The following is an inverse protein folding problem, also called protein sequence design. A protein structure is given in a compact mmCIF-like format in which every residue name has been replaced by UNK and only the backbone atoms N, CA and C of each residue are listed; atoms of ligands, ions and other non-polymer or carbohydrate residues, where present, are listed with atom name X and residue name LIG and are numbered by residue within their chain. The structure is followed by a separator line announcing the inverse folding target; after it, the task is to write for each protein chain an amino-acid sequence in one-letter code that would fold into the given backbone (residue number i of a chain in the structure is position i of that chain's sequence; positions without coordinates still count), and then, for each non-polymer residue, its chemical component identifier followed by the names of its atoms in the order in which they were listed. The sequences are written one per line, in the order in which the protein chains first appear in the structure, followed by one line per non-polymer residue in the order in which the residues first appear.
data_IF_878194146875
#
_entry.id   IF_878194146875
#
_cell.length_a   1.000
_cell.length_b   1.000
_cell.length_c   1.000
_cell.angle_alpha   90.00
_cell.angle_beta   90.00
_cell.angle_gamma   90.00
#
_symmetry.space_group_name_H-M   'P 1'
#
loop_
_entity.id
_entity.type
_entity.pdbx_description
1 polymer ?
#
# COMPACT_ATOMS: atom_id res chain seq x y z
N UNK A 1 -15.43 2.90 16.44
CA UNK A 1 -15.09 1.92 17.35
C UNK A 1 -14.11 1.16 16.78
N UNK A 2 -12.91 0.92 17.79
CA UNK A 2 -11.77 0.82 17.06
C UNK A 2 -11.54 -0.94 16.94
N UNK A 3 -11.73 -1.20 15.60
CA UNK A 3 -11.05 -2.78 15.59
C UNK A 3 -10.00 -3.26 16.14
N UNK A 4 -9.95 -4.10 16.74
CA UNK A 4 -9.22 -4.79 17.95
C UNK A 4 -8.79 -5.95 17.57
N UNK A 5 -9.78 -6.63 16.41
CA UNK A 5 -9.28 -8.03 15.89
C UNK A 5 -9.82 -8.12 14.67
N UNK A 6 -8.90 -9.33 13.70
CA UNK A 6 -9.31 -9.77 12.13
C UNK A 6 -9.68 -11.05 12.47
N UNK A 7 -10.69 -11.68 11.54
CA UNK A 7 -11.02 -12.76 11.21
C UNK A 7 -11.04 -12.92 9.44
N UNK A 8 -10.53 -13.85 9.07
CA UNK A 8 -10.61 -14.14 7.21
C UNK A 8 -11.26 -15.62 7.05
N UNK A 9 -12.32 -16.28 6.28
CA UNK A 9 -12.37 -16.83 5.83
C UNK A 9 -12.39 -17.09 4.60
N UNK A 10 -11.68 -18.15 4.27
CA UNK A 10 -11.31 -18.77 2.71
C UNK A 10 -11.98 -19.85 2.65
N UNK A 11 -12.03 -20.01 1.23
CA UNK A 11 -12.50 -20.97 0.01
C UNK A 11 -11.77 -21.26 -1.21
N UNK A 12 -11.72 -22.35 -1.73
CA UNK A 12 -11.50 -22.64 -2.77
C UNK A 12 -12.09 -22.19 -4.14
N UNK A 13 -11.60 -21.79 -4.76
CA UNK A 13 -12.35 -20.82 -5.81
C UNK A 13 -13.04 -22.06 -6.91
N UNK A 14 -12.16 -23.10 -6.94
CA UNK A 14 -12.68 -24.12 -8.33
C UNK A 14 -13.30 -24.91 -7.04
N UNK A 15 -13.66 -25.07 -5.87
CA UNK A 15 -14.59 -25.68 -5.08
C UNK A 15 -15.49 -25.00 -4.24
N UNK A 16 -16.60 -23.58 -4.95
CA UNK A 16 -17.48 -22.73 -4.29
C UNK A 16 -18.34 -23.19 -3.63
N UNK A 17 -18.80 -24.43 -3.51
CA UNK A 17 -19.68 -25.79 -3.01
C UNK A 17 -19.00 -26.31 -1.64
N UNK A 18 -18.06 -25.77 -1.17
CA UNK A 18 -17.76 -26.36 -0.19
C UNK A 18 -17.55 -25.35 1.15
N UNK A 19 -17.47 -25.66 2.27
CA UNK A 19 -17.42 -24.75 3.29
C UNK A 19 -16.61 -24.41 3.33
N UNK A 20 -16.37 -22.74 3.92
CA UNK A 20 -15.32 -21.97 4.53
C UNK A 20 -14.69 -21.93 5.89
N UNK A 21 -13.20 -21.81 5.04
CA UNK A 21 -12.46 -22.42 6.51
C UNK A 21 -11.91 -20.98 7.13
N UNK A 22 -11.91 -20.73 8.31
CA UNK A 22 -10.89 -20.01 9.28
C UNK A 22 -9.41 -19.99 9.03
N UNK A 23 -9.04 -18.80 8.37
CA UNK A 23 -7.84 -18.75 7.77
C UNK A 23 -6.82 -18.59 9.69
N UNK A 24 -6.89 -17.95 10.44
CA UNK A 24 -6.84 -18.01 11.45
C UNK A 24 -8.31 -17.13 12.67
N UNK A 25 -7.90 -18.09 13.91
CA UNK A 25 -8.93 -17.61 14.27
C UNK A 25 -8.98 -16.35 15.21
N UNK A 26 -9.71 -15.70 16.15
CA UNK A 26 -9.98 -14.49 16.39
C UNK A 26 -8.87 -14.40 17.74
N UNK A 27 -7.85 -13.46 17.38
CA UNK A 27 -7.18 -13.60 18.80
C UNK A 27 -7.23 -12.04 19.00
N UNK A 28 -7.39 -11.31 20.57
CA UNK A 28 -7.71 -9.99 20.50
C UNK A 28 -6.37 -9.15 20.50
N UNK A 29 -6.35 -8.12 19.99
CA UNK A 29 -5.25 -7.30 19.81
C UNK A 29 -4.82 -7.89 18.01
N UNK A 30 -4.93 -8.90 17.77
CA UNK A 30 -4.16 -9.46 16.32
C UNK A 30 -5.43 -8.72 15.41
N UNK A 31 -4.50 -7.83 14.39
CA UNK A 31 -5.26 -6.83 13.10
C UNK A 31 -4.13 -7.95 12.06
N UNK A 32 -5.07 -8.24 11.22
CA UNK A 32 -4.14 -8.89 9.88
C UNK A 32 -5.42 -8.44 8.71
N UNK A 33 -4.37 -8.09 7.58
CA UNK A 33 -5.33 -8.83 6.02
C UNK A 33 -4.67 -10.02 5.25
N UNK A 34 -5.10 -10.52 4.34
CA UNK A 34 -4.85 -11.58 3.51
C UNK A 34 -4.44 -11.30 2.03
N UNK A 35 -3.89 -11.30 1.42
CA UNK A 35 -3.83 -11.72 -0.15
C UNK A 35 -2.93 -12.97 -0.27
N UNK A 36 -4.00 -13.81 -1.67
CA UNK A 36 -2.86 -15.22 -1.91
C UNK A 36 -2.57 -14.70 -3.32
N UNK A 37 -1.29 -15.16 -3.06
CA UNK A 37 -0.50 -15.67 -4.72
C UNK A 37 0.63 -16.69 -4.74
N UNK A 38 -0.09 -17.50 -5.67
CA UNK A 38 0.75 -18.35 -5.91
C UNK A 38 0.23 -19.59 -4.69
N UNK A 39 1.23 -20.18 -4.01
CA UNK A 39 1.20 -21.39 -3.16
C UNK A 39 1.08 -20.46 -1.91
N UNK A 40 1.38 -19.31 -1.59
CA UNK A 40 0.86 -18.57 -0.39
C UNK A 40 0.23 -17.27 -0.01
N UNK A 41 -0.30 -17.30 1.07
CA UNK A 41 -0.80 -15.97 1.50
C UNK A 41 0.23 -15.21 2.24
N UNK A 42 -0.15 -13.61 1.73
CA UNK A 42 0.59 -12.37 1.73
C UNK A 42 0.02 -11.97 2.92
N UNK A 43 0.33 -11.33 4.47
CA UNK A 43 -0.44 -11.11 5.51
C UNK A 43 -0.31 -9.67 5.98
N UNK A 44 -0.83 -8.46 5.80
CA UNK A 44 -0.30 -7.55 6.72
C UNK A 44 -0.88 -7.51 7.84
N UNK A 45 0.03 -7.38 8.92
CA UNK A 45 -0.24 -7.41 10.44
C UNK A 45 0.27 -7.19 11.46
N UNK A 46 -0.02 -6.86 12.68
CA UNK A 46 0.73 -6.02 13.83
C UNK A 46 1.59 -7.43 14.55
N UNK A 47 1.14 -8.47 14.27
CA UNK A 47 1.92 -9.68 14.73
C UNK A 47 3.12 -9.15 15.30
N UNK A 48 3.16 -9.71 16.84
CA UNK A 48 4.65 -9.43 17.49
C UNK A 48 4.64 -8.10 18.01
N UNK A 49 3.87 -7.40 18.23
CA UNK A 49 3.91 -5.70 18.31
C UNK A 49 3.86 -5.07 17.25
N UNK A 50 3.80 -5.29 16.59
CA UNK A 50 4.28 -4.86 14.76
C UNK A 50 3.23 -3.52 14.87
N UNK A 51 3.39 -2.16 15.58
CA UNK A 51 2.87 -1.23 16.08
C UNK A 51 2.44 -0.38 14.06
N UNK A 52 3.26 -0.33 13.78
CA UNK A 52 3.04 0.04 12.05
C UNK A 52 3.27 -1.08 11.76
N UNK A 53 2.71 -2.12 11.37
CA UNK A 53 2.32 -3.44 10.97
C UNK A 53 3.52 -3.62 9.89
N UNK A 54 3.84 -5.20 9.56
CA UNK A 54 4.59 -5.95 8.52
C UNK A 54 3.97 -6.79 7.60
N UNK A 55 4.44 -6.73 6.70
CA UNK A 55 4.40 -8.46 5.40
C UNK A 55 5.01 -9.63 6.27
N UNK A 56 4.09 -10.46 6.42
CA UNK A 56 4.29 -11.75 6.36
C UNK A 56 3.45 -13.06 5.48
N UNK A 57 4.61 -13.70 5.18
CA UNK A 57 3.82 -14.89 4.54
C UNK A 57 3.68 -16.07 5.23
N UNK A 58 2.55 -17.23 4.48
CA UNK A 58 2.45 -18.63 4.97
C UNK A 58 2.06 -19.19 3.83
N UNK A 59 2.28 -20.74 3.63
CA UNK A 59 2.06 -21.67 2.89
C UNK A 59 0.14 -21.49 2.63
N UNK A 60 -0.29 -21.71 1.84
CA UNK A 60 -1.97 -22.17 1.67
C UNK A 60 -2.45 -23.01 1.93
N UNK A 61 -1.83 -24.10 2.35
CA UNK A 61 -2.23 -25.59 3.00
C UNK A 61 -1.97 -25.64 4.42
N UNK A 62 -0.99 -24.20 4.69
CA UNK A 62 -1.00 -24.30 6.88
C UNK A 62 -1.20 -22.31 6.99
N UNK A 63 -2.40 -22.43 7.01
CA UNK A 63 -2.25 -20.87 7.49
C UNK A 63 -1.92 -20.43 8.80
N UNK A 64 -1.81 -21.58 10.02
CA UNK A 64 -1.82 -20.94 11.37
C UNK A 64 -0.77 -20.42 11.25
N UNK A 65 -1.34 -19.00 12.65
CA UNK A 65 -0.46 -18.11 13.06
C UNK A 65 1.53 -18.46 13.30
N UNK A 66 1.55 -20.02 13.82
CA UNK A 66 2.83 -20.36 13.92
C UNK A 66 3.40 -20.28 12.37
N UNK A 67 2.83 -20.55 11.49
CA UNK A 67 3.92 -20.67 10.47
C UNK A 67 3.81 -19.63 9.19
N UNK A 68 3.83 -17.96 10.06
CA UNK A 68 3.59 -17.20 9.39
C UNK A 68 5.28 -16.85 9.55
N UNK A 69 5.81 -16.15 8.73
CA UNK A 69 7.36 -15.76 8.47
C UNK A 69 7.39 -14.22 7.72
N UNK A 70 8.47 -13.75 8.55
CA UNK A 70 8.57 -12.22 7.84
C UNK A 70 8.93 -12.22 6.30
N UNK A 71 8.12 -11.41 5.39
CA UNK A 71 8.83 -10.78 4.39
C UNK A 71 8.78 -9.54 4.18
N UNK A 72 8.33 -9.05 4.95
CA UNK A 72 9.44 -7.37 4.89
C UNK A 72 9.36 -6.88 6.40
N UNK A 73 10.03 -6.92 7.26
CA UNK A 73 9.88 -6.45 8.52
C UNK A 73 9.41 -5.32 9.27
N UNK A 74 8.92 -5.47 9.84
CA UNK A 74 8.82 -4.07 11.20
C UNK A 74 9.42 -2.81 11.24
N UNK A 75 9.09 -1.73 11.03
CA UNK A 75 9.92 -0.80 10.96
C UNK A 75 9.23 0.56 11.87
N UNK A 76 10.05 0.74 12.67
CA UNK A 76 9.40 2.38 13.26
C UNK A 76 9.15 3.23 12.49
N UNK A 77 9.61 3.95 11.75
CA UNK A 77 9.52 4.92 10.99
C UNK A 77 8.71 5.11 9.45
N UNK A 78 8.32 3.69 9.26
CA UNK A 78 7.48 3.10 7.84
C UNK A 78 6.11 2.55 8.71
N UNK A 79 4.94 2.70 8.81
CA UNK A 79 4.10 2.55 8.65
C UNK A 79 3.27 1.75 7.38
N UNK A 80 3.21 0.34 7.29
CA UNK A 80 3.05 -0.49 6.28
C UNK A 80 1.36 -0.41 6.21
N UNK A 81 0.70 0.08 4.77
CA UNK A 81 -0.78 0.19 5.19
C UNK A 81 -1.66 -0.76 4.53
N UNK A 82 -0.99 -1.32 3.14
CA UNK A 82 -1.66 -2.43 2.43
C UNK A 82 -0.36 -2.86 1.10
N UNK A 83 -1.15 -3.48 0.80
CA UNK A 83 -0.39 -4.68 -0.63
C UNK A 83 -1.19 -4.77 -1.89
N UNK A 84 -0.96 -4.07 -2.76
CA UNK A 84 -1.47 -4.78 -3.98
C UNK A 84 -0.82 -6.27 -4.82
N UNK A 85 -1.27 -7.12 -5.52
CA UNK A 85 -1.22 -8.14 -6.21
C UNK A 85 -0.90 -8.32 -7.58
N UNK A 86 0.09 -8.22 -8.31
CA UNK A 86 0.12 -8.15 -9.62
C UNK A 86 1.17 -9.62 -9.82
N UNK A 87 0.73 -10.35 -11.16
CA UNK A 87 1.55 -11.81 -11.50
C UNK A 87 3.30 -11.15 -11.56
N UNK A 88 3.40 -10.73 -11.37
CA UNK A 88 4.91 -9.85 -11.75
C UNK A 88 5.97 -9.08 -10.58
N UNK A 89 4.92 -8.44 -9.92
CA UNK A 89 5.05 -7.29 -8.89
C UNK A 89 3.94 -7.29 -7.76
N UNK A 90 4.54 -7.55 -6.60
CA UNK A 90 4.14 -6.46 -5.55
C UNK A 90 4.47 -4.97 -5.21
N UNK A 91 3.25 -4.67 -4.87
CA UNK A 91 3.07 -3.25 -4.54
C UNK A 91 2.72 -2.54 -3.14
N UNK A 92 3.81 -2.20 -2.51
CA UNK A 92 3.72 -2.10 -0.97
C UNK A 92 3.07 -0.63 -0.87
N UNK A 93 2.19 -0.30 -0.22
CA UNK A 93 1.76 0.89 0.02
C UNK A 93 2.10 1.39 1.89
N UNK A 94 3.08 2.31 1.47
CA UNK A 94 3.36 2.76 3.06
C UNK A 94 3.71 3.94 3.44
N UNK A 95 3.56 4.52 4.76
CA UNK A 95 3.71 5.77 5.08
C UNK A 95 5.14 6.20 5.36
N UNK A 96 6.23 7.22 5.20
CA UNK A 96 6.69 7.39 5.76
C UNK A 96 7.18 8.93 5.89
N UNK A 97 7.60 9.31 7.13
CA UNK A 97 7.94 11.12 7.15
C UNK A 97 6.14 11.30 7.11
N UNK A 98 5.20 11.23 7.32
CA UNK A 98 3.87 11.61 6.69
C UNK A 98 3.07 11.33 5.32
N UNK A 99 4.21 10.94 4.09
CA UNK A 99 4.19 10.84 2.92
C UNK A 99 3.48 9.64 2.57
N UNK A 100 2.79 9.18 1.72
CA UNK A 100 2.21 7.98 1.18
C UNK A 100 3.24 7.80 0.25
N UNK A 101 3.88 6.31 0.24
CA UNK A 101 4.62 5.69 -0.67
C UNK A 101 4.25 4.47 -1.01
N UNK A 102 4.36 4.18 -2.50
CA UNK A 102 4.61 3.01 -3.37
C UNK A 102 5.83 2.43 -3.05
N UNK A 103 6.43 1.71 -2.52
CA UNK A 103 7.23 0.43 -2.90
C UNK A 103 6.87 -0.84 -3.93
N UNK A 104 7.53 -0.87 -5.39
CA UNK A 104 7.35 -1.55 -6.10
C UNK A 104 8.39 -2.49 -6.15
N UNK A 105 8.12 -3.65 -6.02
CA UNK A 105 9.04 -4.60 -5.78
C UNK A 105 8.78 -5.85 -7.29
N UNK A 106 9.68 -6.21 -8.03
CA UNK A 106 9.37 -7.46 -8.73
C UNK A 106 9.88 -8.53 -7.97
N UNK A 107 8.83 -9.86 -8.26
CA UNK A 107 8.73 -11.24 -7.52
C UNK A 107 10.11 -11.87 -7.28
N UNK A 108 10.66 -11.65 -8.84
CA UNK A 108 12.22 -12.29 -9.05
C UNK A 108 13.20 -11.30 -8.56
N UNK A 109 13.28 -10.37 -8.01
CA UNK A 109 14.04 -9.26 -7.45
C UNK A 109 14.87 -8.77 -8.10
N UNK A 110 14.83 -9.07 -9.75
CA UNK A 110 15.35 -8.19 -10.60
C UNK A 110 15.27 -6.52 -10.47
N UNK A 111 14.12 -6.13 -10.01
CA UNK A 111 13.60 -4.75 -9.71
C UNK A 111 13.24 -4.51 -8.51
N UNK A 112 13.45 -3.31 -7.57
CA UNK A 112 13.13 -2.97 -6.43
C UNK A 112 13.33 -1.58 -6.74
N UNK A 113 12.17 -0.38 -6.60
CA UNK A 113 12.20 0.78 -6.53
C UNK A 113 11.00 1.79 -5.62
N UNK A 114 10.90 3.02 -5.53
CA UNK A 114 9.50 3.48 -5.22
C UNK A 114 9.32 4.31 -6.22
N UNK A 115 7.62 4.34 -6.32
CA UNK A 115 7.50 5.23 -7.49
C UNK A 115 7.44 6.47 -7.23
N UNK A 116 8.27 7.17 -7.72
CA UNK A 116 8.63 8.53 -8.06
C UNK A 116 7.59 9.38 -8.28
N UNK A 117 7.69 10.78 -6.96
CA UNK A 117 6.59 12.08 -7.41
C UNK A 117 7.50 13.20 -7.19
N UNK A 118 7.21 14.25 -8.07
CA UNK A 118 7.79 15.10 -8.71
C UNK A 118 7.72 16.52 -7.27
N UNK A 119 6.94 16.61 -6.72
CA UNK A 119 6.52 17.51 -5.79
C UNK A 119 6.90 16.64 -4.20
N UNK A 120 7.36 17.77 -3.53
CA UNK A 120 7.70 17.31 -1.84
C UNK A 120 6.16 17.60 -0.79
N UNK A 121 5.77 17.70 -1.45
CA UNK A 121 4.19 17.50 -0.77
C UNK A 121 2.91 17.10 -1.62
N UNK A 122 2.51 15.60 -1.20
CA UNK A 122 1.42 15.27 -2.02
C UNK A 122 0.38 14.15 -1.36
N UNK A 123 -0.46 13.74 -2.13
CA UNK A 123 -1.51 12.49 -1.47
C UNK A 123 -1.18 12.11 -2.49
N UNK A 124 -1.16 10.27 -2.53
CA UNK A 124 -1.06 9.24 -3.57
C UNK A 124 -1.84 7.97 -2.91
N UNK A 125 -2.19 7.32 -3.81
CA UNK A 125 -3.06 5.57 -3.54
C UNK A 125 -3.69 5.21 -4.21
N UNK A 126 -2.66 3.53 -4.29
CA UNK A 126 -3.58 2.59 -5.18
C UNK A 126 -5.17 2.72 -5.65
N UNK A 127 -5.56 2.73 -6.73
CA UNK A 127 -6.88 2.31 -6.65
C UNK A 127 -7.20 1.28 -7.07
N UNK A 128 -8.64 0.97 -6.99
CA UNK A 128 -8.52 -0.82 -7.84
C UNK A 128 -7.74 -1.05 -9.56
N UNK A 129 -7.51 -2.20 -8.67
CA UNK A 129 -6.58 -2.48 -10.19
C UNK A 129 -6.77 -4.40 -10.36
N UNK A 130 -7.53 -4.56 -11.13
CA UNK A 130 -8.24 -6.28 -10.55
C UNK A 130 -7.79 -6.88 -11.82
N UNK A 131 -6.94 -6.54 -12.83
CA UNK A 131 -6.25 -7.39 -13.71
C UNK A 131 -4.95 -7.33 -13.29
N UNK A 132 -5.05 -9.00 -12.51
CA UNK A 132 -3.76 -9.56 -12.29
C UNK A 132 -2.46 -9.56 -12.93
N UNK A 133 -2.71 -9.50 -14.49
CA UNK A 133 -1.76 -10.09 -15.38
C UNK A 133 -0.81 -8.53 -16.01
N UNK A 134 -1.54 -7.61 -15.34
CA UNK A 134 -1.85 -5.82 -15.32
C UNK A 134 -0.05 -5.95 -15.37
N UNK A 135 1.22 -4.98 -15.81
CA UNK A 135 2.31 -4.27 -15.45
C UNK A 135 1.93 -2.74 -14.94
N UNK A 136 0.31 -2.52 -15.40
CA UNK A 136 -0.11 -1.15 -15.03
C UNK A 136 -0.50 -1.01 -13.32
N UNK A 137 -0.26 -0.48 -12.65
CA UNK A 137 -0.41 0.29 -11.59
C UNK A 137 -1.66 1.50 -12.01
N UNK A 138 -2.65 1.45 -11.50
CA UNK A 138 -3.39 2.83 -11.44
C UNK A 138 -3.43 3.45 -9.79
N UNK A 139 -3.31 4.90 -9.86
CA UNK A 139 -2.99 4.98 -8.84
C UNK A 139 -3.66 6.56 -8.40
N UNK A 140 -4.11 6.91 -7.87
CA UNK A 140 -4.68 8.41 -7.66
C UNK A 140 -3.75 9.25 -7.10
N UNK A 141 -3.85 10.38 -7.40
CA UNK A 141 -2.67 11.26 -6.80
C UNK A 141 -3.07 12.87 -7.04
N UNK A 142 -2.55 13.78 -6.20
CA UNK A 142 -3.24 15.02 -5.59
C UNK A 142 -1.82 15.72 -4.91
N UNK A 143 -1.47 16.78 -5.36
CA UNK A 143 -0.81 17.70 -4.42
C UNK A 143 -1.30 19.32 -4.34
N UNK A 144 -0.82 20.65 -3.71
CA UNK A 144 -1.30 21.61 -3.36
C UNK A 144 -1.39 22.20 -4.69
N UNK A 145 -0.89 21.70 -5.57
CA UNK A 145 -0.46 22.77 -6.90
C UNK A 145 -0.80 21.67 -8.04
N UNK A 146 -1.27 20.54 -8.19
CA UNK A 146 -1.89 19.80 -8.98
C UNK A 146 -3.69 19.15 -8.70
N UNK A 147 -4.37 19.62 -8.97
CA UNK A 147 -5.26 18.74 -8.87
C UNK A 147 -5.54 17.20 -8.99
N UNK A 148 -6.84 16.84 -8.92
CA UNK A 148 -6.72 15.43 -8.20
C UNK A 148 -6.40 14.65 -9.74
N UNK A 149 -5.86 13.64 -9.84
CA UNK A 149 -5.65 13.14 -10.90
C UNK A 149 -5.53 11.18 -10.94
N UNK A 150 -6.06 10.93 -11.97
CA UNK A 150 -6.08 9.05 -12.40
C UNK A 150 -5.34 9.23 -12.97
N UNK A 151 -3.94 8.06 -12.66
CA UNK A 151 -2.37 7.90 -13.02
C UNK A 151 -2.19 6.69 -13.54
N UNK A 152 -1.93 5.99 -14.68
CA UNK A 152 -1.72 4.47 -15.22
C UNK A 152 -0.08 4.82 -15.30
N UNK A 153 0.66 3.53 -14.25
CA UNK A 153 2.24 3.82 -14.26
C UNK A 153 2.63 2.56 -14.74
N UNK A 154 3.34 2.46 -15.55
CA UNK A 154 3.73 1.27 -16.25
C UNK A 154 5.25 0.88 -15.07
N UNK A 155 4.93 -0.33 -14.42
CA UNK A 155 5.99 -0.65 -13.22
C UNK A 155 7.01 -1.24 -13.97
N UNK A 156 7.25 -1.69 -15.31
CA UNK A 156 8.46 -2.25 -16.11
C UNK A 156 9.14 -1.26 -16.85
N UNK A 157 8.54 0.02 -17.18
CA UNK A 157 9.12 1.26 -18.25
C UNK A 157 8.98 2.08 -17.08
N UNK A 158 8.36 2.11 -15.78
CA UNK A 158 8.36 3.36 -15.00
C UNK A 158 7.41 4.92 -16.02
N UNK A 159 7.03 4.45 -17.14
CA UNK A 159 6.19 5.62 -17.87
C UNK A 159 4.84 6.11 -17.10
N UNK A 160 4.63 6.99 -16.49
CA UNK A 160 3.29 7.72 -16.39
C UNK A 160 2.21 8.11 -17.44
N UNK A 161 1.30 7.65 -17.41
CA UNK A 161 0.00 8.48 -18.40
C UNK A 161 -0.83 8.59 -17.66
N UNK A 162 -1.13 10.16 -17.80
CA UNK A 162 -2.37 10.83 -16.97
C UNK A 162 -3.69 10.44 -17.85
N UNK A 163 -4.59 9.45 -17.13
CA UNK A 163 -5.84 9.01 -17.93
C UNK A 163 -7.19 10.45 -17.52
N UNK A 164 -7.12 10.91 -16.31
CA UNK A 164 -7.89 12.02 -15.77
C UNK A 164 -7.18 12.68 -14.82
N UNK A 165 -7.44 14.55 -15.09
CA UNK A 165 -7.19 15.43 -13.99
C UNK A 165 -8.29 16.16 -14.10
N UNK A 166 -8.78 16.17 -12.60
CA UNK A 166 -9.74 17.64 -12.52
C UNK A 166 -9.69 18.74 -13.32
N UNK A 167 -10.16 19.24 -13.70
CA UNK A 167 -10.67 20.84 -14.43
C UNK A 167 -10.56 22.10 -12.80
N UNK A 168 -9.67 22.59 -13.44
CA UNK A 168 -9.92 23.83 -12.48
C UNK A 168 -11.02 25.11 -13.11
N UNK A 169 -12.16 25.24 -12.37
CA UNK A 169 -13.26 26.19 -12.93
C UNK A 169 -13.16 27.35 -12.67
N UNK A 170 -13.34 28.07 -13.22
CA UNK A 170 -13.40 29.92 -13.01
C UNK A 170 -12.22 30.70 -12.75
N UNK A 171 -11.28 30.14 -14.00
CA UNK A 171 -10.30 30.94 -14.17
C UNK A 171 -9.18 30.41 -15.05
N UNK A 172 -7.92 31.13 -15.18
CA UNK A 172 -6.59 30.48 -15.82
C UNK A 172 -5.70 30.14 -14.64
N UNK A 173 -6.04 28.86 -14.44
CA UNK A 173 -5.32 27.88 -13.18
C UNK A 173 -4.11 28.15 -14.28
N UNK A 174 -2.70 27.87 -13.31
CA UNK A 174 -1.61 27.83 -13.91
C UNK A 174 -1.02 27.28 -12.83
N UNK A 175 0.10 25.83 -12.58
CA UNK A 175 0.30 25.50 -11.61
C UNK A 175 1.60 25.61 -11.47
N UNK A 176 1.98 26.64 -12.75
CA UNK A 176 3.67 26.99 -12.22
C UNK A 176 3.89 28.68 -11.82
N UNK A 177 2.15 28.78 -11.36
CA UNK A 177 2.48 29.90 -10.28
C UNK A 177 2.41 30.09 -8.94
N UNK A 178 2.09 28.57 -9.01
CA UNK A 178 2.02 27.75 -7.17
C UNK A 178 3.31 27.35 -7.10
N UNK A 179 3.71 27.29 -5.85
CA UNK A 179 5.00 26.38 -5.21
C UNK A 179 4.29 25.64 -3.95
N UNK A 180 4.86 24.32 -3.98
CA UNK A 180 4.33 23.67 -2.55
C UNK A 180 5.78 23.11 -1.76
N UNK A 181 5.95 23.30 -0.44
CA UNK A 181 6.88 22.84 -0.15
C UNK A 181 6.85 22.23 1.73
N UNK A 182 7.48 21.85 1.84
CA UNK A 182 7.73 20.73 2.79
C UNK A 182 8.52 21.64 4.04
N UNK A 183 8.21 21.87 5.06
CA UNK A 183 8.41 22.55 5.92
C UNK A 183 8.58 21.71 7.15
N UNK A 184 9.55 21.77 8.51
CA UNK A 184 9.51 21.30 9.83
C UNK A 184 9.16 22.05 11.10
N UNK A 185 7.78 21.84 11.33
CA UNK A 185 8.05 23.13 12.95
C UNK A 185 8.54 21.81 13.92
N UNK A 186 9.34 22.66 15.31
CA UNK A 186 9.49 21.46 16.37
C UNK A 186 9.18 21.85 17.13
N UNK A 187 7.97 20.24 17.96
CA UNK A 187 7.35 20.44 19.06
C UNK A 187 8.09 21.10 20.36
N UNK A 188 7.50 21.06 21.49
CA UNK A 188 7.81 21.61 22.61
C UNK A 188 8.77 19.90 23.15
N UNK A 189 8.50 19.15 23.14
CA UNK A 189 8.97 17.93 23.31
C UNK A 189 10.05 17.63 22.54
N UNK A 190 10.52 18.34 21.17
CA UNK A 190 11.42 17.70 21.15
C UNK A 190 10.70 17.33 19.39
N UNK A 191 9.77 16.70 19.13
CA UNK A 191 9.10 15.98 17.80
C UNK A 191 9.35 16.67 16.87
N UNK A 192 9.54 16.48 15.86
CA UNK A 192 9.77 16.90 14.07
C UNK A 192 8.20 16.70 13.51
N UNK A 193 7.33 18.15 13.57
CA UNK A 193 5.86 17.99 13.01
C UNK A 193 6.10 18.35 11.71
N UNK A 194 5.64 17.33 10.18
CA UNK A 194 5.39 18.11 8.86
C UNK A 194 4.74 19.08 8.89
N UNK A 195 4.79 19.76 7.62
CA UNK A 195 4.05 20.65 7.30
C UNK A 195 4.00 21.07 6.27
N UNK A 196 2.81 20.81 5.13
CA UNK A 196 3.00 20.60 3.77
C UNK A 196 2.01 22.13 3.27
#
# INVERSE_FOLDING_TARGET
MLRLVSEYQILDADTPNKEFKIFQPRERGLEYSIAHYETNFYIVTNKDGATNFKLMKTPQDNTSIDNWVDEIAHRDDVLLEDIEIFKDYLVVEQRSNGLNQMHIKRWDNSKEYYLPFDTETYGAGAMSNPDFDSQILRYGYSSLTTPSSIIDFNMDTQQKTVLKETEVLGGSFDKDNYESKRIWATAEDGTKVPIS
#
